data_IF_875226411358
#
_entry.id   IF_875226411358
#
_cell.length_a   1.000
_cell.length_b   1.000
_cell.length_c   1.000
_cell.angle_alpha   90.00
_cell.angle_beta   90.00
_cell.angle_gamma   90.00
#
_symmetry.space_group_name_H-M   'P 1'
#
loop_
_entity.id
_entity.type
_entity.pdbx_description
1 polymer ?
#
# COMPACT_ATOMS: atom_id res chain seq x y z
N UNK A 1 12.29 -2.11 -15.04
CA UNK A 1 12.53 -0.93 -14.97
C UNK A 1 11.99 -0.09 -16.13
N UNK A 2 11.49 0.92 -16.63
CA UNK A 2 11.07 1.31 -18.19
C UNK A 2 11.37 2.92 -18.10
N UNK A 3 12.65 3.36 -18.30
CA UNK A 3 12.93 4.30 -18.39
C UNK A 3 12.27 5.63 -19.79
N UNK A 4 12.09 6.73 -18.93
CA UNK A 4 11.33 7.33 -20.38
C UNK A 4 11.97 7.67 -21.88
N UNK A 5 11.19 8.03 -22.88
CA UNK A 5 11.60 7.81 -24.46
C UNK A 5 12.43 9.38 -24.24
N UNK A 6 12.74 10.16 -23.89
CA UNK A 6 13.67 10.90 -24.20
C UNK A 6 14.93 11.24 -23.72
N UNK A 7 15.36 10.24 -23.80
CA UNK A 7 17.42 9.89 -23.51
C UNK A 7 17.99 9.59 -24.74
N UNK A 8 19.24 10.20 -24.56
CA UNK A 8 20.04 9.06 -25.50
C UNK A 8 20.57 8.22 -24.65
N UNK A 9 21.48 6.96 -25.78
CA UNK A 9 21.75 5.68 -25.58
C UNK A 9 22.63 6.17 -24.36
N UNK A 10 23.71 7.11 -24.15
CA UNK A 10 24.54 7.38 -23.42
C UNK A 10 23.36 7.66 -21.50
N UNK A 11 22.95 8.58 -21.35
CA UNK A 11 22.23 8.50 -20.57
C UNK A 11 21.27 7.55 -20.16
N UNK A 12 20.82 6.50 -20.83
CA UNK A 12 20.20 6.04 -20.80
C UNK A 12 20.79 4.37 -19.92
N UNK A 13 22.28 4.44 -20.08
CA UNK A 13 23.29 3.70 -19.64
C UNK A 13 23.71 4.08 -18.57
N UNK A 14 23.94 4.97 -18.37
CA UNK A 14 24.35 5.78 -16.88
C UNK A 14 23.25 5.62 -16.02
N UNK A 15 22.20 6.19 -16.18
CA UNK A 15 20.82 5.95 -15.17
C UNK A 15 20.62 4.47 -14.89
N UNK A 16 20.76 3.86 -15.94
CA UNK A 16 20.93 2.03 -15.87
C UNK A 16 21.86 1.61 -14.82
N UNK A 17 23.11 1.94 -14.91
CA UNK A 17 23.55 1.64 -13.83
C UNK A 17 23.90 2.30 -12.41
N UNK A 18 23.26 3.87 -12.58
CA UNK A 18 23.04 4.13 -11.20
C UNK A 18 22.38 3.37 -10.41
N UNK A 19 21.12 3.36 -11.13
CA UNK A 19 19.68 2.41 -10.28
C UNK A 19 20.20 0.79 -10.26
N UNK A 20 21.29 -0.01 -10.78
CA UNK A 20 21.85 -1.00 -10.56
C UNK A 20 22.25 -0.83 -9.09
N UNK A 21 23.26 0.41 -9.32
CA UNK A 21 24.58 0.24 -7.83
C UNK A 21 23.64 0.79 -6.55
N UNK A 22 22.16 1.53 -6.82
CA UNK A 22 21.68 2.00 -5.44
C UNK A 22 20.28 1.28 -5.48
N UNK A 23 20.07 0.04 -5.87
CA UNK A 23 19.08 -1.17 -5.53
C UNK A 23 18.29 -1.11 -4.60
N UNK A 24 18.83 -0.80 -3.44
CA UNK A 24 18.47 -0.64 -2.58
C UNK A 24 17.77 0.79 -1.63
N UNK A 25 18.30 1.48 -2.26
CA UNK A 25 18.09 2.51 -1.35
C UNK A 25 16.59 3.27 -2.42
N UNK A 26 15.60 2.44 -3.37
CA UNK A 26 14.79 2.43 -3.55
C UNK A 26 13.46 1.41 -2.99
N UNK A 27 12.48 1.53 -3.27
CA UNK A 27 10.92 0.97 -3.20
C UNK A 27 10.76 0.30 -4.37
N UNK A 28 11.24 -0.81 -5.11
CA UNK A 28 10.65 -1.47 -6.71
C UNK A 28 9.20 -2.26 -6.16
N UNK A 29 9.30 -2.83 -5.28
CA UNK A 29 7.93 -3.57 -4.41
C UNK A 29 7.57 -2.70 -2.98
N UNK A 30 6.54 -3.52 -2.90
CA UNK A 30 6.09 -2.84 -1.38
C UNK A 30 6.80 -3.68 -0.44
N UNK A 31 7.21 -5.03 -0.51
CA UNK A 31 8.37 -5.79 0.28
C UNK A 31 9.62 -4.92 0.32
N UNK A 32 9.93 -3.95 -0.04
CA UNK A 32 11.29 -3.03 -0.30
C UNK A 32 11.11 -2.02 0.84
N UNK A 33 10.20 -1.73 1.11
CA UNK A 33 9.73 -0.62 2.03
C UNK A 33 9.94 -1.32 2.98
N UNK A 34 10.55 -0.85 4.50
CA UNK A 34 10.83 -1.41 5.86
C UNK A 34 10.57 -1.16 6.18
N UNK A 35 9.18 -1.54 7.39
CA UNK A 35 8.49 -1.61 8.03
C UNK A 35 8.92 -0.89 9.70
N UNK A 36 8.61 0.08 9.76
CA UNK A 36 9.21 0.61 11.21
C UNK A 36 8.63 -0.57 12.28
N UNK A 37 9.76 -0.75 13.20
CA UNK A 37 9.14 -2.29 14.06
C UNK A 37 8.05 -1.04 15.23
N UNK A 38 6.77 -1.75 15.26
CA UNK A 38 5.63 -1.19 16.25
C UNK A 38 6.10 -0.94 17.28
N UNK A 39 7.32 -1.59 18.19
CA UNK A 39 7.53 -1.89 19.51
C UNK A 39 9.06 -0.62 19.41
N UNK A 40 9.20 -0.06 18.83
CA UNK A 40 10.37 0.60 18.29
C UNK A 40 9.50 2.16 18.52
N UNK A 41 8.60 2.39 17.38
CA UNK A 41 8.22 3.48 16.94
C UNK A 41 6.25 3.09 16.56
N UNK A 42 5.83 3.54 17.58
CA UNK A 42 4.03 3.50 17.09
C UNK A 42 3.49 4.84 17.12
N UNK A 43 2.43 5.12 16.04
CA UNK A 43 1.66 6.31 16.31
C UNK A 43 0.44 5.28 17.30
N UNK A 44 0.07 6.29 18.37
CA UNK A 44 -1.44 6.31 18.94
C UNK A 44 -2.27 7.38 18.52
N UNK A 45 -3.28 7.58 17.57
CA UNK A 45 -4.46 8.11 17.40
C UNK A 45 -4.97 8.61 18.82
N UNK A 46 -5.14 9.63 19.21
CA UNK A 46 -5.94 10.18 19.69
C UNK A 46 -7.48 10.17 20.02
N UNK A 47 -8.29 9.04 20.62
CA UNK A 47 -9.53 9.46 20.52
C UNK A 47 -10.59 10.26 21.68
N UNK A 48 -11.35 10.89 21.24
CA UNK A 48 -12.37 11.50 21.97
C UNK A 48 -12.87 10.30 23.31
N UNK A 49 -13.08 10.71 24.83
CA UNK A 49 -13.54 10.16 25.08
C UNK A 49 -14.58 9.25 25.22
N UNK A 50 -15.68 9.99 24.79
CA UNK A 50 -16.91 9.59 24.71
C UNK A 50 -17.05 9.12 23.02
N UNK A 51 -16.08 8.83 22.64
CA UNK A 51 -16.01 8.36 20.63
C UNK A 51 -16.95 6.90 21.10
N UNK A 52 -17.85 6.58 20.25
CA UNK A 52 -18.59 5.31 20.30
C UNK A 52 -17.86 4.83 19.38
N UNK A 53 -17.51 3.18 19.41
CA UNK A 53 -17.36 1.89 18.40
C UNK A 53 -18.21 1.87 17.44
N UNK A 54 -17.78 2.24 15.86
CA UNK A 54 -18.84 2.00 14.96
C UNK A 54 -18.39 0.70 14.38
N UNK A 55 -19.21 -0.11 13.68
CA UNK A 55 -19.33 -1.34 13.09
C UNK A 55 -20.23 -1.21 12.01
N UNK A 56 -19.54 -0.70 10.70
CA UNK A 56 -20.15 -0.37 9.49
C UNK A 56 -20.67 -1.80 9.09
N UNK A 57 -22.11 -1.46 8.70
CA UNK A 57 -22.57 -3.00 7.97
C UNK A 57 -21.51 -2.61 6.51
N UNK A 58 -21.32 -4.09 6.24
CA UNK A 58 -20.70 -4.22 5.34
C UNK A 58 -21.78 -4.37 3.86
N UNK A 59 -20.88 -3.24 2.67
CA UNK A 59 -21.65 -3.01 1.36
C UNK A 59 -21.65 -4.24 0.75
N UNK A 60 -22.42 -4.36 0.21
CA UNK A 60 -21.92 -5.15 -1.43
C UNK A 60 -21.70 -4.78 -2.51
N UNK A 61 -20.51 -5.30 -2.91
CA UNK A 61 -19.98 -4.78 -4.26
C UNK A 61 -19.61 -5.67 -5.02
N UNK A 62 -19.83 -5.19 -6.25
CA UNK A 62 -19.73 -5.88 -7.69
C UNK A 62 -18.30 -6.97 -7.62
N UNK A 63 -18.47 -8.11 -8.38
CA UNK A 63 -17.67 -9.03 -8.52
C UNK A 63 -16.19 -8.08 -9.11
N UNK A 64 -16.24 -7.21 -9.94
CA UNK A 64 -14.79 -6.85 -10.70
C UNK A 64 -14.22 -5.99 -9.48
N UNK A 65 -14.96 -4.95 -8.67
CA UNK A 65 -14.32 -4.03 -7.26
C UNK A 65 -13.78 -5.17 -6.01
N UNK A 66 -14.84 -6.48 -6.24
CA UNK A 66 -14.61 -7.54 -4.88
C UNK A 66 -12.89 -8.03 -5.07
N UNK A 67 -12.88 -8.29 -6.60
CA UNK A 67 -11.96 -9.01 -7.00
C UNK A 67 -10.36 -7.72 -7.01
N UNK A 68 -10.80 -6.59 -7.20
CA UNK A 68 -9.69 -5.45 -7.07
C UNK A 68 -9.26 -5.30 -5.73
N UNK A 69 -10.35 -5.67 -5.09
CA UNK A 69 -9.99 -5.38 -2.97
C UNK A 69 -9.61 -6.68 -2.68
N UNK A 70 -9.99 -7.84 -3.18
CA UNK A 70 -9.09 -8.68 -2.48
C UNK A 70 -7.17 -8.81 -3.14
N UNK A 71 -7.35 -9.04 -4.45
CA UNK A 71 -5.63 -8.70 -4.89
C UNK A 71 -5.18 -7.61 -4.07
N UNK A 72 -5.29 -6.10 -3.41
CA UNK A 72 -5.24 -5.29 -2.93
C UNK A 72 -4.79 -5.65 -1.83
N UNK A 73 -5.46 -5.94 -0.98
CA UNK A 73 -5.86 -6.21 0.21
C UNK A 73 -4.59 -7.46 0.15
N UNK A 74 -4.65 -8.62 -0.50
CA UNK A 74 -3.40 -9.93 -0.55
C UNK A 74 -1.99 -9.16 -0.71
N UNK A 75 -1.56 -7.86 -1.43
CA UNK A 75 -0.03 -7.72 -1.29
C UNK A 75 -0.14 -6.73 -0.23
N UNK A 76 -0.93 -5.57 0.50
CA UNK A 76 -0.62 -5.23 1.86
C UNK A 76 -0.34 -6.23 2.95
N UNK A 77 -1.10 -7.36 2.91
CA UNK A 77 -0.98 -8.34 3.48
C UNK A 77 0.47 -9.22 3.34
N UNK A 78 0.81 -9.44 2.01
CA UNK A 78 2.11 -10.22 2.19
C UNK A 78 2.96 -9.39 2.18
N UNK A 79 3.29 -8.31 2.54
CA UNK A 79 4.17 -7.16 2.75
C UNK A 79 4.17 -6.65 4.35
N UNK A 80 3.27 -7.46 5.23
CA UNK A 80 2.81 -7.02 6.27
C UNK A 80 2.64 -5.95 6.64
N UNK A 81 1.93 -5.17 6.16
CA UNK A 81 1.30 -3.89 6.55
C UNK A 81 0.28 -3.79 7.04
N UNK A 82 -0.38 -4.54 6.66
CA UNK A 82 -1.79 -4.96 7.59
C UNK A 82 -1.74 -6.27 8.07
N UNK A 83 -2.77 -6.98 9.22
CA UNK A 83 -2.72 -7.74 9.90
C UNK A 83 -4.03 -8.36 10.11
N UNK A 84 -4.77 -9.30 10.28
CA UNK A 84 -5.98 -10.06 10.67
C UNK A 84 -5.89 -9.58 12.28
N UNK A 85 -7.39 -9.01 12.43
CA UNK A 85 -7.86 -8.94 13.89
C UNK A 85 -8.82 -9.50 14.30
N UNK A 86 -9.07 -9.91 15.63
CA UNK A 86 -10.04 -11.05 16.01
C UNK A 86 -11.23 -9.75 16.87
N UNK A 87 -12.26 -9.84 16.13
CA UNK A 87 -13.64 -9.05 16.88
C UNK A 87 -13.52 -7.37 16.73
N UNK A 88 -13.16 -7.46 15.70
CA UNK A 88 -13.32 -5.71 15.82
C UNK A 88 -14.08 -4.52 15.84
N UNK A 89 -14.72 -3.76 16.76
CA UNK A 89 -15.44 -2.58 17.62
C UNK A 89 -15.11 -1.38 16.42
N UNK A 90 -14.27 -1.39 15.36
CA UNK A 90 -14.47 -0.52 14.23
C UNK A 90 -14.21 -1.02 13.33
N UNK A 91 -14.76 -1.24 12.47
CA UNK A 91 -15.08 -1.63 11.16
C UNK A 91 -15.90 -0.68 10.10
N UNK A 92 -14.85 -0.12 9.27
CA UNK A 92 -15.52 0.82 8.07
C UNK A 92 -15.51 -0.24 6.26
N UNK A 93 -16.07 0.04 5.76
CA UNK A 93 -16.40 -0.10 4.21
C UNK A 93 -14.94 0.33 3.30
N UNK A 94 -14.58 -0.36 2.77
CA UNK A 94 -13.60 0.01 1.58
C UNK A 94 -14.26 0.62 0.38
N UNK A 95 -13.53 2.14 -0.01
CA UNK A 95 -14.06 2.46 -1.26
C UNK A 95 -12.93 2.64 -2.02
N UNK A 96 -13.28 2.67 -3.50
CA UNK A 96 -12.98 2.49 -4.47
C UNK A 96 -12.54 3.32 -5.36
N UNK A 97 -11.15 4.14 -5.24
CA UNK A 97 -11.19 5.20 -6.04
C UNK A 97 -10.48 5.03 -7.19
N UNK A 98 -10.78 5.64 -8.38
CA UNK A 98 -10.25 5.41 -9.60
C UNK A 98 -8.97 5.66 -9.76
N UNK A 99 -7.97 5.65 -9.99
CA UNK A 99 -6.71 6.22 -10.15
C UNK A 99 -6.49 6.93 -11.72
N UNK A 100 -5.46 8.07 -11.83
CA UNK A 100 -5.33 8.59 -13.39
C UNK A 100 -4.73 7.20 -14.17
N UNK A 101 -4.12 6.45 -14.26
CA UNK A 101 -3.25 5.45 -14.29
C UNK A 101 -4.56 3.95 -14.91
N UNK A 102 -5.67 4.67 -14.39
CA UNK A 102 -6.80 3.58 -15.22
C UNK A 102 -6.90 2.41 -14.41
N UNK A 103 -6.38 2.48 -13.25
CA UNK A 103 -6.34 1.33 -11.89
C UNK A 103 -7.12 1.91 -10.98
#
# INVERSE_FOLDING_TARGET
>A
MKIGTIMSKEQEADLTRCLQQNHDVFAWALKDIPRIDPNFMSHRLSVVQEAQSVMQKKRKQGEEKRKAIKEETGKLLAADFIREVRYPEWLTNVVMVKKANGK
#
